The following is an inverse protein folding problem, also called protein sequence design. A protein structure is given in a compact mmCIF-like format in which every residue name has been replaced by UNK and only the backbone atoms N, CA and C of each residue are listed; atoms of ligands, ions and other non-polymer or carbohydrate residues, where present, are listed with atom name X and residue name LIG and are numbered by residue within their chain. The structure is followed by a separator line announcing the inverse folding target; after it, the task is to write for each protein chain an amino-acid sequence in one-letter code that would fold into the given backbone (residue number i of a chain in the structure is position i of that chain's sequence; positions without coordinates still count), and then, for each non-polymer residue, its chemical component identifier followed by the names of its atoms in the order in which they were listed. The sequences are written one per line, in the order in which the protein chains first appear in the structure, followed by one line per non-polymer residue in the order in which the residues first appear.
data_IF_721022786081
#
_entry.id   IF_721022786081
#
_cell.length_a   1.000
_cell.length_b   1.000
_cell.length_c   1.000
_cell.angle_alpha   90.00
_cell.angle_beta   90.00
_cell.angle_gamma   90.00
#
_symmetry.space_group_name_H-M   'P 1'
#
loop_
_entity.id
_entity.type
_entity.pdbx_description
1 polymer ?
#
# COMPACT_ATOMS: atom_id res chain seq x y z
N UNK A 1 -17.22 28.09 -1.11
CA UNK A 1 -16.37 27.62 -0.37
C UNK A 1 -16.88 26.32 0.07
N UNK A 2 -16.08 25.29 -0.27
CA UNK A 2 -16.31 23.77 0.14
C UNK A 2 -15.39 24.14 1.40
N UNK A 3 -16.05 23.29 2.59
CA UNK A 3 -15.41 22.98 3.45
C UNK A 3 -13.74 22.20 3.44
N UNK A 4 -12.75 22.24 3.66
CA UNK A 4 -11.55 21.06 3.73
C UNK A 4 -11.71 20.36 5.02
N UNK A 5 -11.66 19.18 4.75
CA UNK A 5 -11.63 17.72 5.05
C UNK A 5 -10.97 18.10 6.64
N UNK A 6 -9.92 18.92 6.78
CA UNK A 6 -8.87 18.78 8.47
C UNK A 6 -9.81 19.83 8.81
N UNK A 7 -10.35 21.07 8.24
CA UNK A 7 -11.35 21.86 9.02
C UNK A 7 -12.23 21.51 9.47
N UNK A 8 -13.06 20.39 8.89
CA UNK A 8 -14.44 19.53 9.14
C UNK A 8 -14.32 18.68 10.17
N UNK A 9 -12.61 18.11 10.23
CA UNK A 9 -12.72 17.20 10.99
C UNK A 9 -12.65 17.88 12.76
N UNK A 10 -12.39 19.10 12.97
CA UNK A 10 -11.88 19.46 13.97
C UNK A 10 -13.55 19.37 14.75
N UNK A 11 -14.68 19.47 14.03
CA UNK A 11 -15.86 19.41 14.43
C UNK A 11 -16.53 18.35 15.29
N UNK A 12 -15.51 17.27 14.10
CA UNK A 12 -16.08 15.75 14.77
C UNK A 12 -15.70 14.92 15.80
N UNK A 13 -16.39 14.10 16.29
CA UNK A 13 -16.71 12.79 17.05
C UNK A 13 -15.70 11.54 16.08
N UNK A 14 -15.08 10.90 16.97
CA UNK A 14 -14.68 10.23 15.67
C UNK A 14 -14.44 8.69 16.39
N UNK A 15 -14.81 7.90 15.80
CA UNK A 15 -14.55 6.02 16.56
C UNK A 15 -13.62 5.70 15.38
N UNK A 16 -12.45 4.65 16.44
CA UNK A 16 -11.43 4.15 15.86
C UNK A 16 -12.14 2.78 16.06
N UNK A 17 -12.40 2.30 15.25
CA UNK A 17 -12.41 0.86 15.45
C UNK A 17 -11.25 -0.33 15.75
N UNK A 18 -10.74 -0.32 16.36
CA UNK A 18 -9.40 -1.42 16.39
C UNK A 18 -8.46 -0.35 17.45
N UNK A 19 -8.14 -0.66 18.29
CA UNK A 19 -6.96 -0.07 19.13
C UNK A 19 -5.52 -1.11 18.92
N UNK A 20 -4.99 -1.69 17.50
CA UNK A 20 -4.11 -1.97 17.66
C UNK A 20 -2.71 -1.14 17.11
N UNK A 21 -2.32 -0.89 16.22
CA UNK A 21 -0.43 -0.02 16.29
C UNK A 21 -1.34 1.10 15.13
N UNK A 22 -2.21 0.36 14.43
CA UNK A 22 -3.18 1.72 13.67
C UNK A 22 -3.91 2.50 14.29
N UNK A 23 -4.33 1.96 15.02
CA UNK A 23 -4.98 2.32 15.99
C UNK A 23 -4.53 3.60 16.74
N UNK A 24 -3.96 3.30 17.53
CA UNK A 24 -2.61 3.63 18.25
C UNK A 24 -2.58 5.14 17.42
N UNK A 25 -1.51 4.99 16.52
CA UNK A 25 -0.97 6.60 15.61
C UNK A 25 -2.28 7.24 15.37
N UNK A 26 -3.58 6.46 14.98
CA UNK A 26 -4.83 7.04 14.22
C UNK A 26 -5.34 8.48 15.30
N UNK A 27 -5.13 7.46 16.65
CA UNK A 27 -5.98 8.23 17.74
C UNK A 27 -5.23 9.08 18.54
N UNK A 28 -3.71 9.16 18.47
CA UNK A 28 -2.25 10.03 18.63
C UNK A 28 -2.72 11.36 17.73
N UNK A 29 -2.89 11.05 16.32
CA UNK A 29 -3.44 12.14 15.41
C UNK A 29 -4.86 12.63 15.75
N UNK A 30 -5.64 12.47 15.93
CA UNK A 30 -7.40 12.39 15.88
C UNK A 30 -7.54 13.17 17.68
N UNK A 31 -6.50 12.64 18.38
CA UNK A 31 -6.70 13.83 19.68
C UNK A 31 -6.27 15.08 19.54
N UNK A 32 -5.13 15.63 18.61
CA UNK A 32 -4.86 16.91 18.68
C UNK A 32 -5.63 17.53 17.19
N UNK A 33 -6.62 16.95 16.35
CA UNK A 33 -7.11 17.62 15.16
C UNK A 33 -8.43 16.76 15.13
N UNK A 34 -9.42 16.53 16.12
CA UNK A 34 -10.72 16.03 15.85
C UNK A 34 -11.55 16.43 17.26
N UNK A 35 -12.94 16.89 17.25
CA UNK A 35 -13.43 17.24 18.26
C UNK A 35 -13.41 16.32 19.54
N UNK A 36 -13.42 14.91 19.11
CA UNK A 36 -13.24 13.67 20.17
C UNK A 36 -13.20 12.76 19.85
N UNK A 37 -12.44 11.38 20.25
CA UNK A 37 -11.90 10.37 19.55
C UNK A 37 -12.35 9.22 20.78
N UNK A 38 -12.93 8.22 19.86
CA UNK A 38 -13.28 7.16 21.03
C UNK A 38 -12.55 5.70 20.30
N UNK A 39 -12.28 5.34 21.37
CA UNK A 39 -11.50 3.83 20.47
C UNK A 39 -12.43 2.30 20.99
N UNK A 40 -12.84 1.36 19.94
CA UNK A 40 -13.37 0.41 20.84
C UNK A 40 -12.26 -1.10 19.45
N UNK A 41 -12.19 -1.62 20.93
CA UNK A 41 -11.66 -2.84 20.33
C UNK A 41 -12.47 -4.02 20.96
N UNK A 42 -12.96 -5.35 20.47
CA UNK A 42 -13.37 -6.26 21.63
C UNK A 42 -12.31 -6.74 22.69
N UNK A 43 -11.17 -6.68 22.45
CA UNK A 43 -9.93 -7.54 23.22
C UNK A 43 -9.20 -6.76 23.69
N UNK A 44 -9.78 -5.27 24.22
CA UNK A 44 -9.21 -4.10 25.91
C UNK A 44 -8.12 -4.32 25.31
N UNK A 45 -6.69 -4.00 24.80
CA UNK A 45 -5.77 -3.78 25.04
C UNK A 45 -5.03 -3.19 25.21
N UNK A 46 -5.57 -1.42 26.01
CA UNK A 46 -5.38 -0.51 26.38
C UNK A 46 -6.63 0.40 27.71
N UNK A 47 -5.70 1.59 28.09
CA UNK A 47 -6.78 1.97 28.66
C UNK A 47 -7.45 3.15 28.12
N UNK A 48 -8.77 3.15 28.41
CA UNK A 48 -9.73 4.04 27.77
C UNK A 48 -10.35 4.03 26.47
N UNK A 49 -10.12 2.04 26.05
CA UNK A 49 -10.93 1.42 24.85
C UNK A 49 -12.50 0.93 25.81
N UNK A 50 -13.27 0.74 24.70
CA UNK A 50 -14.46 0.10 24.88
C UNK A 50 -14.58 -1.04 24.43
N UNK A 51 -14.79 -2.06 24.40
CA UNK A 51 -15.28 -3.54 24.59
C UNK A 51 -16.35 -3.68 23.60
N UNK A 52 -17.24 -2.82 23.74
CA UNK A 52 -18.54 -3.21 23.31
C UNK A 52 -18.94 -1.63 22.49
N UNK A 53 -20.03 -1.66 21.42
CA UNK A 53 -20.41 -0.53 20.74
C UNK A 53 -22.21 -1.09 21.16
N UNK A 54 -22.46 0.73 21.76
CA UNK A 54 -24.30 0.64 22.07
C UNK A 54 -24.66 1.65 20.85
N UNK A 55 -25.76 2.16 21.34
CA UNK A 55 -26.31 2.87 20.51
C UNK A 55 -26.19 4.60 21.12
N UNK A 56 -25.86 4.73 22.21
CA UNK A 56 -25.58 6.14 23.20
C UNK A 56 -24.31 6.73 22.66
N UNK A 57 -23.62 4.77 22.21
CA UNK A 57 -22.29 5.75 21.42
C UNK A 57 -22.09 6.04 19.92
N UNK A 58 -22.88 5.22 19.63
CA UNK A 58 -23.41 5.91 17.73
C UNK A 58 -24.12 7.14 18.03
N UNK A 59 -25.00 7.71 19.06
CA UNK A 59 -25.29 9.01 18.59
C UNK A 59 -24.42 10.11 18.77
N UNK A 60 -23.43 9.59 19.57
CA UNK A 60 -22.42 10.61 19.22
C UNK A 60 -21.33 10.99 18.34
N UNK A 61 -21.15 10.27 17.33
CA UNK A 61 -19.99 9.86 16.27
C UNK A 61 -20.65 9.90 15.23
N UNK A 62 -19.82 11.13 14.57
CA UNK A 62 -20.04 11.52 12.92
C UNK A 62 -18.86 11.08 12.47
N UNK A 63 -18.33 10.48 12.27
CA UNK A 63 -17.42 8.87 11.25
C UNK A 63 -16.54 8.45 11.61
N UNK A 64 -16.35 7.24 11.60
CA UNK A 64 -15.89 5.93 11.99
C UNK A 64 -14.57 5.81 10.89
N UNK A 65 -13.19 5.37 11.51
CA UNK A 65 -12.22 4.26 10.61
C UNK A 65 -11.98 3.28 11.50
N UNK A 66 -11.88 2.54 10.57
CA UNK A 66 -11.59 0.83 10.38
C UNK A 66 -10.52 0.51 10.57
N UNK A 67 -9.65 0.04 11.58
CA UNK A 67 -8.94 -0.92 11.17
C UNK A 67 -8.59 -2.40 10.55
N UNK A 68 -7.71 -2.39 9.34
CA UNK A 68 -7.54 -3.42 8.67
C UNK A 68 -8.28 -4.84 9.05
N UNK A 69 -8.07 -5.23 10.04
CA UNK A 69 -8.35 -6.79 10.66
C UNK A 69 -10.21 -6.64 10.96
N UNK A 70 -10.46 -5.55 11.14
CA UNK A 70 -12.59 -6.19 10.98
C UNK A 70 -12.88 -6.12 9.48
N UNK A 71 -13.49 -7.22 9.94
CA UNK A 71 -13.97 -7.98 8.72
C UNK A 71 -15.43 -6.72 8.29
N UNK A 72 -16.12 -6.76 6.68
CA UNK A 72 -17.07 -5.84 6.84
C UNK A 72 -18.71 -6.28 7.08
N UNK A 73 -18.47 -7.28 7.50
CA UNK A 73 -19.31 -8.40 8.03
C UNK A 73 -19.70 -8.23 9.41
N UNK A 74 -18.88 -7.45 10.05
CA UNK A 74 -18.83 -7.57 11.78
C UNK A 74 -20.02 -6.74 12.02
N UNK A 75 -20.76 -6.98 13.50
CA UNK A 75 -21.58 -6.55 14.19
C UNK A 75 -21.83 -5.31 14.33
N UNK A 76 -20.82 -4.79 14.72
CA UNK A 76 -20.25 -3.58 15.01
C UNK A 76 -19.95 -2.29 13.74
N UNK A 77 -19.47 -3.08 12.41
CA UNK A 77 -19.83 -2.42 10.93
C UNK A 77 -20.76 -2.17 10.73
N UNK A 78 -21.83 -3.48 11.06
CA UNK A 78 -23.07 -3.46 10.74
C UNK A 78 -24.23 -2.43 11.40
N UNK A 79 -23.18 -2.15 12.74
CA UNK A 79 -24.12 -1.28 13.51
C UNK A 79 -23.96 0.45 12.67
N UNK A 80 -23.32 0.56 12.39
CA UNK A 80 -22.55 1.87 11.92
C UNK A 80 -22.82 2.35 10.60
N UNK A 81 -23.27 1.43 9.60
CA UNK A 81 -23.93 1.32 8.56
C UNK A 81 -25.87 1.89 9.24
N UNK A 82 -26.12 0.80 9.81
CA UNK A 82 -27.61 1.02 10.52
C UNK A 82 -27.85 2.21 10.81
N UNK A 83 -26.47 3.30 11.34
CA UNK A 83 -26.84 4.22 12.15
C UNK A 83 -26.11 5.43 10.73
N UNK A 84 -26.20 4.93 9.93
CA UNK A 84 -25.59 6.25 8.68
C UNK A 84 -24.39 7.03 8.56
N UNK A 85 -23.26 6.22 9.57
CA UNK A 85 -22.28 6.60 10.09
C UNK A 85 -21.30 6.77 9.05
N UNK A 86 -20.63 7.21 8.36
CA UNK A 86 -19.42 7.42 7.47
C UNK A 86 -18.68 6.25 7.93
N UNK A 87 -17.95 5.22 6.96
CA UNK A 87 -16.67 4.96 7.43
C UNK A 87 -15.40 4.55 6.52
N UNK A 88 -14.10 5.30 7.03
CA UNK A 88 -13.07 5.55 6.21
C UNK A 88 -12.24 4.08 6.48
N UNK A 89 -11.42 3.58 5.63
CA UNK A 89 -10.42 2.93 5.81
C UNK A 89 -9.43 4.02 6.56
N UNK A 90 -8.55 3.44 7.39
CA UNK A 90 -7.08 4.03 7.97
C UNK A 90 -6.24 4.80 6.43
N UNK A 91 -5.97 4.28 5.24
CA UNK A 91 -5.36 4.76 4.20
C UNK A 91 -6.40 5.39 3.56
N UNK A 92 -7.72 5.53 3.39
CA UNK A 92 -8.54 6.27 3.32
C UNK A 92 -8.74 7.93 3.68
N UNK A 93 -8.42 7.67 5.27
CA UNK A 93 -8.45 8.52 6.38
C UNK A 93 -6.75 9.50 5.78
N UNK A 94 -5.43 8.27 5.46
CA UNK A 94 -4.54 8.57 5.72
C UNK A 94 -4.27 9.73 4.06
N UNK A 95 -5.21 9.19 3.19
CA UNK A 95 -5.16 9.56 1.52
C UNK A 95 -5.35 11.42 1.61
N UNK A 96 -6.73 11.03 2.38
CA UNK A 96 -7.31 12.81 2.77
C UNK A 96 -6.52 14.12 3.65
N UNK A 97 -6.14 13.47 4.37
CA UNK A 97 -5.11 14.00 5.41
C UNK A 97 -3.87 14.78 4.11
N UNK A 98 -3.44 13.74 3.63
CA UNK A 98 -2.39 14.04 2.61
C UNK A 98 -2.81 14.56 1.53
N UNK A 99 -3.90 14.64 0.94
CA UNK A 99 -4.40 16.05 0.30
C UNK A 99 -4.28 17.00 0.44
N UNK A 100 -4.34 17.52 1.99
CA UNK A 100 -4.52 18.67 2.35
C UNK A 100 -2.93 19.38 3.21
N UNK A 101 -2.34 18.34 3.32
CA UNK A 101 -1.10 18.95 4.19
C UNK A 101 0.32 18.82 3.05
N UNK A 102 0.13 17.48 2.45
CA UNK A 102 1.27 17.31 1.40
C UNK A 102 0.78 16.84 -0.02
N UNK A 103 -0.22 17.97 -0.78
CA UNK A 103 -0.83 17.36 -2.09
C UNK A 103 0.40 17.05 -3.22
N UNK A 104 1.45 17.30 -2.78
CA UNK A 104 2.21 16.78 -4.31
C UNK A 104 2.90 15.76 -3.78
N UNK A 105 3.08 15.32 -2.48
CA UNK A 105 3.28 14.00 -1.82
C UNK A 105 2.88 12.40 -2.95
N UNK A 106 3.73 11.49 -3.49
CA UNK A 106 3.07 10.65 -4.62
C UNK A 106 3.53 9.42 -3.90
N UNK A 107 1.90 8.39 -4.34
CA UNK A 107 2.03 7.38 -3.25
C UNK A 107 2.52 5.83 -4.69
N UNK A 108 2.94 4.92 -4.27
CA UNK A 108 3.06 3.75 -5.03
C UNK A 108 2.81 2.50 -3.83
N UNK A 109 2.52 1.44 -4.05
CA UNK A 109 2.19 0.71 -3.63
C UNK A 109 2.31 -1.31 -3.92
N UNK A 110 2.33 -2.02 -3.15
CA UNK A 110 2.66 -3.12 -3.50
C UNK A 110 1.70 -4.53 -2.64
N UNK A 111 1.58 -5.14 -2.94
CA UNK A 111 0.48 -6.22 -2.60
C UNK A 111 1.06 -7.57 -2.83
N UNK A 112 0.82 -8.51 -2.42
CA UNK A 112 0.91 -9.84 -2.93
C UNK A 112 0.82 -11.10 -1.86
N UNK A 113 1.16 -12.34 -2.38
CA UNK A 113 0.92 -12.98 -0.90
C UNK A 113 2.29 -13.51 -0.21
N UNK A 114 3.10 -13.77 -1.20
CA UNK A 114 4.54 -12.95 -0.52
C UNK A 114 5.47 -12.56 -0.86
N UNK A 115 6.90 -12.26 -0.61
CA UNK A 115 7.42 -11.41 -1.10
C UNK A 115 7.65 -9.69 -0.65
N UNK A 116 6.39 -9.45 0.04
CA UNK A 116 6.06 -7.78 0.32
C UNK A 116 7.38 -7.23 1.40
N UNK A 117 7.30 -7.90 1.90
CA UNK A 117 8.46 -7.23 3.19
C UNK A 117 10.04 -7.15 2.31
N UNK A 118 10.00 -8.12 1.55
CA UNK A 118 11.47 -7.73 1.23
C UNK A 118 11.28 -7.02 -0.38
N UNK A 119 10.03 -7.09 -0.94
CA UNK A 119 10.53 -5.86 -2.15
C UNK A 119 10.13 -4.80 -1.51
N UNK A 120 9.63 -4.04 -0.50
CA UNK A 120 9.37 -2.35 0.09
C UNK A 120 10.47 -2.42 0.44
N UNK A 121 11.34 -3.11 1.52
CA UNK A 121 12.67 -2.86 1.76
C UNK A 121 13.62 -2.57 0.64
N UNK A 122 13.46 -3.08 -0.91
CA UNK A 122 14.08 -2.87 -1.41
C UNK A 122 14.08 -1.91 -1.95
N UNK A 123 12.34 -1.41 -2.19
CA UNK A 123 12.29 0.00 -2.83
C UNK A 123 12.77 1.02 -1.32
N UNK A 124 12.79 0.91 -0.09
CA UNK A 124 13.40 1.72 0.86
C UNK A 124 14.82 1.62 0.26
N UNK A 125 15.84 1.23 0.07
CA UNK A 125 16.99 0.89 -0.21
C UNK A 125 17.47 1.60 -1.23
N UNK A 126 16.40 1.47 -2.27
CA UNK A 126 16.85 2.51 -3.75
C UNK A 126 16.24 3.47 -2.85
N UNK A 127 15.43 4.11 -2.48
CA UNK A 127 14.97 5.53 -1.71
C UNK A 127 16.32 6.39 -1.18
N UNK A 128 16.72 5.10 -0.17
CA UNK A 128 18.05 5.83 0.50
C UNK A 128 18.94 6.33 -0.20
N UNK A 129 19.42 4.58 -0.94
CA UNK A 129 20.74 5.12 -1.47
C UNK A 129 20.75 5.89 -3.22
N UNK A 130 19.62 6.23 -3.48
CA UNK A 130 19.10 7.20 -4.86
C UNK A 130 19.09 8.07 -4.02
N UNK A 131 19.24 8.86 -2.86
CA UNK A 131 18.97 9.61 -2.12
C UNK A 131 17.51 10.43 -3.07
N UNK A 132 16.56 9.94 -2.86
CA UNK A 132 14.57 10.13 -3.16
C UNK A 132 14.35 10.41 -1.66
N UNK A 133 14.01 11.54 -1.63
CA UNK A 133 13.23 11.69 -0.57
C UNK A 133 12.01 11.28 -0.11
N UNK A 134 11.35 9.72 0.22
CA UNK A 134 10.37 9.13 0.20
C UNK A 134 11.23 8.02 1.75
N UNK A 135 10.05 7.07 1.69
CA UNK A 135 10.10 5.99 2.53
C UNK A 135 9.12 4.98 2.65
N UNK A 136 9.31 4.15 3.24
CA UNK A 136 8.10 2.67 3.09
C UNK A 136 7.46 2.73 4.67
N UNK A 137 6.42 2.34 4.27
CA UNK A 137 5.12 1.96 5.02
C UNK A 137 3.75 1.43 4.99
N UNK A 138 3.18 1.45 5.94
CA UNK A 138 1.92 0.66 5.35
C UNK A 138 1.70 -0.72 6.63
N UNK A 139 1.87 -1.74 5.87
CA UNK A 139 1.99 -3.34 6.94
C UNK A 139 2.98 -3.29 7.28
N UNK A 140 3.72 -2.96 7.51
CA UNK A 140 5.27 -2.75 7.70
C UNK A 140 6.00 -1.52 8.19
N UNK A 141 6.62 -1.30 9.27
CA UNK A 141 7.35 -0.57 9.41
C UNK A 141 6.26 0.77 10.12
N UNK A 142 6.14 1.90 9.30
CA UNK A 142 5.69 3.07 9.96
C UNK A 142 4.28 3.06 9.88
N UNK A 143 3.25 3.70 10.31
CA UNK A 143 1.89 3.66 9.91
C UNK A 143 1.61 4.67 8.62
N UNK A 144 0.51 4.64 8.02
CA UNK A 144 0.34 5.75 6.77
C UNK A 144 0.15 6.78 7.25
N UNK A 145 -0.27 7.11 8.24
CA UNK A 145 -0.70 8.09 8.68
C UNK A 145 0.84 8.90 9.44
N UNK A 146 1.68 8.33 9.95
CA UNK A 146 2.57 8.96 10.68
C UNK A 146 3.68 9.37 9.40
N UNK A 147 3.61 8.35 8.44
CA UNK A 147 4.48 8.72 6.99
C UNK A 147 4.09 10.02 6.42
N UNK A 148 2.41 9.84 6.37
CA UNK A 148 1.81 11.37 5.81
C UNK A 148 2.41 12.53 6.47
N UNK A 149 2.00 12.21 8.33
CA UNK A 149 2.35 13.31 9.12
C UNK A 149 3.97 13.84 9.17
N UNK A 150 5.09 13.36 8.52
CA UNK A 150 5.86 13.37 8.86
C UNK A 150 6.69 14.78 8.39
N UNK A 151 7.63 15.30 8.75
CA UNK A 151 7.28 16.60 8.83
C UNK A 151 9.38 16.67 8.82
N UNK A 152 9.95 17.35 7.24
CA UNK A 152 9.49 18.00 6.73
C UNK A 152 8.81 16.68 5.59
N UNK A 153 7.73 16.93 4.72
CA UNK A 153 7.22 15.93 4.11
C UNK A 153 7.93 14.64 3.07
N UNK A 154 7.64 13.48 2.93
CA UNK A 154 8.22 12.98 2.03
C UNK A 154 7.79 13.18 0.58
N UNK A 155 8.42 13.05 -0.53
CA UNK A 155 7.92 13.25 -1.77
C UNK A 155 7.30 11.89 -2.43
N UNK A 156 7.84 10.76 -1.89
CA UNK A 156 7.60 9.77 -1.82
C UNK A 156 7.20 8.92 -0.38
N UNK A 157 5.92 7.95 -0.82
CA UNK A 157 5.39 7.09 0.07
C UNK A 157 5.50 5.72 -0.64
N UNK A 158 6.06 4.56 -0.36
CA UNK A 158 5.74 3.55 -0.37
C UNK A 158 5.30 2.38 0.62
N UNK A 159 3.92 1.70 -0.06
CA UNK A 159 2.93 1.49 1.16
C UNK A 159 2.95 0.04 0.86
N UNK A 160 3.69 -0.90 1.70
CA UNK A 160 3.03 -2.54 1.51
C UNK A 160 1.88 -2.74 2.47
N UNK A 161 1.21 -2.95 1.17
CA UNK A 161 -0.42 -3.26 1.77
C UNK A 161 -1.18 -4.61 1.60
N UNK A 162 -1.81 -5.29 2.71
CA UNK A 162 -2.28 -6.19 2.57
C UNK A 162 -3.31 -6.32 2.45
N UNK A 163 -4.13 -7.25 1.97
CA UNK A 163 -5.57 -8.04 1.18
C UNK A 163 -6.40 -7.39 1.88
N UNK A 164 -6.72 -7.24 3.52
CA UNK A 164 -7.28 -6.23 4.88
C UNK A 164 -7.35 -4.75 4.27
N UNK A 165 -6.04 -4.56 4.12
CA UNK A 165 -6.25 -2.95 3.90
C UNK A 165 -6.85 -2.35 2.53
N UNK A 166 -6.56 -3.33 1.74
CA UNK A 166 -6.77 -2.97 -0.38
C UNK A 166 -8.75 -3.10 -0.10
N UNK A 167 -9.09 -4.26 0.87
CA UNK A 167 -10.65 -4.27 0.81
C UNK A 167 -11.14 -3.47 1.71
N UNK A 168 -10.59 -2.32 2.50
CA UNK A 168 -11.36 -1.06 3.04
C UNK A 168 -11.10 0.14 2.55
N UNK A 169 -10.17 -0.20 1.16
CA UNK A 169 -9.34 1.26 0.82
C UNK A 169 -10.25 1.54 -0.78
N UNK A 170 -11.40 2.67 -1.02
CA UNK A 170 -11.64 2.89 -2.26
C UNK A 170 -10.72 4.23 -2.76
N UNK A 171 -10.66 4.92 -1.90
CA UNK A 171 -9.97 6.58 -1.66
C UNK A 171 -8.62 6.99 -2.32
N UNK A 172 -7.47 6.10 -2.24
CA UNK A 172 -6.40 6.13 -2.06
C UNK A 172 -5.94 6.36 -3.69
N UNK A 173 -5.04 7.15 -3.80
CA UNK A 173 -4.19 7.08 -5.58
C UNK A 173 -3.43 7.00 -5.63
N UNK A 174 -2.83 5.76 -6.66
CA UNK A 174 -1.09 5.23 -6.79
C UNK A 174 -0.71 5.73 -7.91
N UNK A 175 0.58 6.32 -8.35
CA UNK A 175 1.28 6.53 -9.16
C UNK A 175 1.73 5.14 -10.30
N UNK A 176 2.09 3.63 -8.99
CA UNK A 176 1.94 2.93 -9.55
C UNK A 176 1.68 1.67 -8.58
N UNK A 177 1.27 0.35 -9.06
CA UNK A 177 0.76 -0.54 -7.94
C UNK A 177 1.42 -2.02 -8.07
N UNK A 178 1.72 -2.56 -7.21
CA UNK A 178 2.49 -3.95 -7.74
C UNK A 178 2.12 -5.32 -7.01
N UNK A 179 1.72 -5.74 -8.00
CA UNK A 179 1.24 -7.69 -7.89
C UNK A 179 2.19 -9.06 -7.69
N UNK A 180 2.43 -8.96 -6.54
CA UNK A 180 3.93 -9.67 -6.70
C UNK A 180 3.95 -11.00 -7.24
N UNK A 181 2.52 -11.96 -6.49
CA UNK A 181 1.87 -13.17 -6.80
C UNK A 181 1.20 -13.33 -6.06
N UNK A 182 -0.37 -14.66 -6.23
CA UNK A 182 -1.52 -14.73 -5.79
C UNK A 182 -1.34 -16.57 -5.35
N UNK A 183 -1.34 -16.52 -4.10
CA UNK A 183 -1.43 -17.94 -3.80
C UNK A 183 -2.47 -17.98 -2.88
N UNK A 184 -3.21 -19.05 -2.15
CA UNK A 184 -4.17 -19.58 -1.52
C UNK A 184 -3.87 -18.91 -0.22
N UNK A 185 -4.27 -18.24 0.69
CA UNK A 185 -3.97 -16.97 2.50
C UNK A 185 -5.24 -16.51 2.02
N UNK A 186 -5.26 -16.43 3.41
CA UNK A 186 -6.85 -15.74 4.18
C UNK A 186 -8.05 -15.99 3.39
N UNK A 187 -8.08 -17.29 3.16
CA UNK A 187 -9.73 -17.44 2.55
C UNK A 187 -10.61 -17.47 3.20
N UNK A 188 -10.71 -17.65 4.76
CA UNK A 188 -11.52 -17.73 5.94
C UNK A 188 -11.80 -16.33 6.32
N UNK A 189 -11.03 -15.59 5.88
CA UNK A 189 -10.85 -14.11 5.83
C UNK A 189 -12.37 -13.47 4.34
N UNK A 190 -11.56 -13.89 3.72
CA UNK A 190 -11.94 -13.19 2.25
C UNK A 190 -13.29 -13.67 1.69
N UNK A 191 -13.37 -15.04 2.37
CA UNK A 191 -14.78 -16.09 1.54
C UNK A 191 -14.60 -17.12 0.95
N UNK A 192 -13.42 -16.83 -0.11
CA UNK A 192 -13.20 -17.51 -1.64
C UNK A 192 -11.96 -16.91 -1.82
N UNK A 193 -11.32 -17.66 -2.70
CA UNK A 193 -10.06 -17.54 -3.34
C UNK A 193 -9.85 -16.22 -4.63
N UNK A 194 -11.45 -16.34 -5.28
CA UNK A 194 -11.78 -15.18 -5.91
C UNK A 194 -11.79 -13.89 -5.22
N UNK A 195 -12.80 -14.03 -4.28
CA UNK A 195 -12.39 -12.66 -3.24
C UNK A 195 -11.18 -12.40 -3.06
N UNK A 196 -10.41 -12.93 -2.77
CA UNK A 196 -9.05 -12.36 -2.09
C UNK A 196 -8.29 -11.87 -3.01
N UNK A 197 -8.31 -12.43 -4.60
CA UNK A 197 -7.72 -12.34 -5.88
C UNK A 197 -8.61 -10.55 -5.74
N UNK A 198 -9.67 -10.96 -6.01
CA UNK A 198 -10.04 -9.22 -6.31
C UNK A 198 -9.44 -7.92 -5.01
N UNK A 199 -9.65 -8.85 -4.14
CA UNK A 199 -9.02 -7.34 -3.17
C UNK A 199 -7.63 -6.82 -3.34
N UNK A 200 -6.77 -7.27 -3.93
CA UNK A 200 -5.36 -6.84 -4.43
C UNK A 200 -5.84 -6.67 -5.50
N UNK A 201 -6.40 -6.69 -6.40
CA UNK A 201 -6.85 -6.26 -7.65
C UNK A 201 -7.09 -4.62 -7.60
N UNK A 202 -7.51 -4.64 -6.78
CA UNK A 202 -8.06 -2.60 -5.98
C UNK A 202 -6.90 -1.74 -6.47
N UNK A 203 -5.68 -2.31 -5.59
CA UNK A 203 -4.47 -1.67 -6.00
C UNK A 203 -3.97 -1.16 -7.13
N UNK A 204 -4.16 -2.28 -8.29
CA UNK A 204 -4.33 -2.28 -9.55
C UNK A 204 -5.09 -1.17 -10.57
N UNK A 205 -5.95 -1.09 -10.34
CA UNK A 205 -7.45 -0.39 -10.80
C UNK A 205 -6.87 0.81 -10.37
N UNK A 206 -6.95 1.12 -9.29
CA UNK A 206 -6.39 2.80 -8.58
C UNK A 206 -5.06 3.07 -8.54
N UNK A 207 -4.18 2.63 -9.49
CA UNK A 207 -2.82 3.09 -10.02
C UNK A 207 -2.48 3.24 -11.30
N UNK A 208 -1.76 4.27 -11.90
CA UNK A 208 -1.65 4.75 -13.19
C UNK A 208 -1.02 3.21 -13.83
N UNK A 209 0.21 3.07 -12.84
CA UNK A 209 0.27 1.90 -14.02
C UNK A 209 0.68 0.35 -12.63
N UNK A 210 0.08 -0.60 -13.95
CA UNK A 210 0.00 -1.74 -13.23
C UNK A 210 1.28 -2.54 -13.30
N UNK A 211 1.93 -2.60 -12.39
CA UNK A 211 3.02 -3.97 -12.61
C UNK A 211 2.91 -5.20 -11.99
N UNK A 212 3.15 -6.29 -12.74
CA UNK A 212 2.35 -7.67 -12.55
C UNK A 212 3.60 -8.56 -12.59
N UNK A 213 3.25 -9.93 -11.91
CA UNK A 213 4.23 -10.97 -12.25
C UNK A 213 4.11 -11.71 -13.50
N UNK A 214 4.42 -11.43 -14.44
CA UNK A 214 4.38 -12.31 -15.44
C UNK A 214 4.30 -14.17 -15.53
N UNK A 215 5.01 -13.91 -14.61
CA UNK A 215 5.28 -15.56 -14.43
C UNK A 215 4.73 -16.42 -13.63
N UNK A 216 3.49 -15.71 -12.92
CA UNK A 216 2.31 -16.23 -11.64
C UNK A 216 0.96 -16.25 -12.36
N UNK A 217 0.53 -17.20 -12.98
CA UNK A 217 -0.96 -17.79 -14.06
C UNK A 217 -1.94 -16.81 -12.62
N UNK A 218 -1.85 -17.09 -11.68
CA UNK A 218 -3.04 -16.52 -10.71
C UNK A 218 -3.18 -15.21 -10.88
N UNK A 219 -1.79 -14.15 -10.73
CA UNK A 219 -1.83 -12.77 -11.01
C UNK A 219 -2.48 -12.30 -12.46
N UNK A 220 -1.69 -13.11 -13.37
CA UNK A 220 -2.04 -12.60 -14.71
C UNK A 220 -3.51 -13.13 -14.60
N UNK A 221 -3.78 -13.79 -14.69
CA UNK A 221 -5.79 -14.03 -13.96
C UNK A 221 -6.32 -12.80 -13.57
N UNK A 222 -6.30 -12.47 -12.51
CA UNK A 222 -6.96 -11.81 -11.83
C UNK A 222 -6.60 -10.10 -13.01
N UNK A 223 -5.31 -9.72 -12.79
CA UNK A 223 -5.61 -8.91 -14.07
C UNK A 223 -6.16 -8.53 -15.60
N UNK A 224 -6.65 -9.77 -16.06
CA UNK A 224 -7.45 -9.54 -17.31
C UNK A 224 -8.39 -8.47 -17.71
N UNK A 225 -9.00 -7.97 -16.39
CA UNK A 225 -9.93 -6.96 -16.52
C UNK A 225 -9.30 -5.71 -16.41
N UNK A 226 -8.04 -5.29 -16.38
CA UNK A 226 -7.55 -4.26 -16.36
C UNK A 226 -6.87 -4.02 -18.16
N UNK A 227 -7.02 -2.42 -17.97
CA UNK A 227 -6.50 -2.22 -19.35
C UNK A 227 -4.82 -2.38 -19.86
N UNK A 228 -4.55 -3.53 -20.81
CA UNK A 228 -4.13 -3.99 -20.93
C UNK A 228 -2.23 -2.73 -21.10
N UNK A 229 -2.48 -1.64 -21.83
CA UNK A 229 -1.59 -0.36 -21.80
C UNK A 229 -1.23 -0.28 -20.49
N UNK A 230 -1.79 -0.51 -19.32
CA UNK A 230 -1.46 0.33 -18.02
C UNK A 230 -0.71 -0.96 -17.52
N UNK A 231 -0.58 -2.26 -18.10
CA UNK A 231 0.06 -3.47 -17.49
C UNK A 231 1.47 -3.48 -17.70
N UNK A 232 2.83 -3.46 -16.98
CA UNK A 232 4.04 -3.58 -16.66
C UNK A 232 4.34 -4.77 -15.82
N UNK A 233 4.57 -6.07 -17.17
CA UNK A 233 4.88 -7.21 -16.55
C UNK A 233 6.57 -7.33 -16.23
N UNK A 234 6.86 -7.77 -14.90
CA UNK A 234 8.21 -8.48 -14.64
C UNK A 234 8.16 -10.04 -14.72
N UNK A 235 9.63 -10.62 -15.60
CA UNK A 235 9.75 -12.11 -15.36
C UNK A 235 11.48 -12.61 -15.04
N UNK A 236 11.20 -13.76 -14.75
CA UNK A 236 12.70 -14.34 -14.65
C UNK A 236 12.88 -14.20 -16.40
N UNK A 237 12.61 -14.45 -17.41
CA UNK A 237 12.82 -14.67 -18.72
C UNK A 237 13.28 -13.27 -19.41
N UNK A 238 13.71 -13.63 -20.49
CA UNK A 238 14.01 -12.37 -21.31
C UNK A 238 12.58 -11.64 -21.59
N UNK A 239 12.66 -9.84 -21.36
CA UNK A 239 11.45 -8.74 -21.38
C UNK A 239 11.19 -8.84 -22.51
N UNK A 240 10.03 -8.93 -22.96
CA UNK A 240 9.63 -8.42 -24.22
C UNK A 240 9.32 -6.52 -24.02
N UNK A 241 9.38 -6.10 -25.14
CA UNK A 241 9.29 -4.60 -25.58
C UNK A 241 7.72 -4.33 -24.39
N UNK A 242 8.10 -3.26 -23.68
CA UNK A 242 7.30 -2.91 -22.38
C UNK A 242 7.08 -3.89 -21.25
N UNK A 243 7.96 -4.44 -20.89
CA UNK A 243 8.60 -5.23 -19.90
C UNK A 243 9.23 -5.34 -18.61
N UNK A 244 9.60 -5.72 -17.93
CA UNK A 244 10.92 -5.84 -17.41
C UNK A 244 11.37 -7.37 -16.84
N UNK A 245 12.52 -7.68 -16.95
CA UNK A 245 13.20 -9.18 -16.52
C UNK A 245 14.40 -9.07 -17.04
N UNK A 246 15.20 -10.79 -17.24
CA UNK A 246 16.20 -11.05 -17.04
C UNK A 246 16.78 -11.05 -18.76
N UNK A 247 17.83 -11.11 -18.30
CA UNK A 247 18.66 -11.37 -19.95
C UNK A 247 20.09 -11.75 -19.42
N UNK A 248 20.21 -12.92 -19.70
CA UNK A 248 21.62 -13.30 -19.22
C UNK A 248 21.69 -13.29 -17.66
N UNK A 249 23.02 -12.47 -17.04
CA UNK A 249 23.28 -11.92 -15.48
C UNK A 249 22.37 -11.01 -15.20
N UNK A 250 21.43 -9.73 -15.81
CA UNK A 250 21.37 -8.66 -15.77
C UNK A 250 19.72 -8.54 -15.68
N UNK A 251 19.26 -7.82 -14.64
CA UNK A 251 18.08 -6.98 -14.75
C UNK A 251 18.23 -6.06 -15.58
N UNK A 252 17.03 -6.23 -16.62
CA UNK A 252 16.59 -5.38 -18.07
C UNK A 252 14.98 -4.76 -17.48
N UNK A 253 15.21 -3.29 -17.91
CA UNK A 253 13.57 -2.06 -18.33
C UNK A 253 14.04 -2.23 -19.58
N UNK A 254 12.93 -2.64 -20.37
CA UNK A 254 12.30 -2.30 -21.39
C UNK A 254 11.00 -2.03 -21.40
N UNK A 255 10.22 -1.41 -20.62
CA UNK A 255 9.29 -0.98 -20.38
C UNK A 255 9.20 0.83 -20.29
N UNK A 256 9.95 0.96 -19.22
CA UNK A 256 10.41 3.05 -19.23
C UNK A 256 12.03 3.34 -19.47
N UNK A 257 11.94 3.38 -20.75
CA UNK A 257 12.91 3.44 -21.40
C UNK A 257 12.51 3.96 -22.70
N UNK A 258 12.44 5.53 -22.60
CA UNK A 258 12.19 6.75 -23.12
C UNK A 258 12.67 5.87 -24.68
N UNK A 259 13.40 6.60 -25.53
CA UNK A 259 13.61 6.18 -27.36
C UNK A 259 14.80 5.44 -27.28
N UNK A 260 15.41 4.81 -26.02
CA UNK A 260 15.91 3.67 -25.95
C UNK A 260 15.90 1.97 -26.37
N UNK A 261 16.56 0.87 -26.62
CA UNK A 261 15.77 -0.21 -26.32
C UNK A 261 16.00 -1.07 -25.41
N UNK A 262 16.96 -0.84 -24.27
CA UNK A 262 16.92 -1.07 -22.98
C UNK A 262 18.08 -0.67 -22.00
N UNK A 263 17.37 -0.74 -20.88
CA UNK A 263 18.46 -0.31 -19.61
C UNK A 263 18.64 -0.98 -18.78
N UNK A 264 20.04 -1.48 -18.41
CA UNK A 264 20.27 -2.06 -17.12
C UNK A 264 19.50 -1.45 -15.41
N UNK A 265 19.16 -2.37 -14.91
CA UNK A 265 18.84 -1.95 -14.04
C UNK A 265 19.75 -2.30 -12.43
N UNK A 266 20.21 -3.72 -12.41
CA UNK A 266 21.59 -4.53 -11.61
C UNK A 266 22.23 -5.92 -12.48
N UNK A 267 22.96 -6.34 -11.62
CA UNK A 267 23.21 -7.44 -12.26
C UNK A 267 23.02 -8.53 -11.03
N UNK A 268 22.78 -9.64 -11.73
CA UNK A 268 22.19 -10.91 -10.52
C UNK A 268 23.22 -10.88 -9.25
N UNK A 269 24.28 -10.63 -9.72
CA UNK A 269 25.03 -10.46 -8.77
C UNK A 269 25.48 -9.54 -7.31
N UNK A 270 24.12 -8.57 -7.53
CA UNK A 270 23.96 -7.77 -6.52
C UNK A 270 22.85 -8.08 -5.74
N UNK A 271 22.15 -9.36 -6.03
CA UNK A 271 20.73 -9.48 -4.70
C UNK A 271 21.81 -10.49 -3.93
N UNK A 272 21.40 -10.69 -3.19
CA UNK A 272 22.44 -11.80 -2.29
C UNK A 272 20.57 -12.11 -1.21
N UNK A 273 20.43 -13.30 -1.09
CA UNK A 273 21.39 -14.45 -2.15
C UNK A 273 19.95 -14.62 -3.37
N UNK A 274 20.82 -14.91 -4.52
CA UNK A 274 20.23 -14.30 -6.30
C UNK A 274 19.33 -15.77 -6.45
N UNK A 275 18.43 -15.67 -5.39
CA UNK A 275 17.54 -16.82 -5.55
C UNK A 275 15.94 -16.24 -6.23
N UNK A 276 15.29 -17.17 -6.98
CA UNK A 276 14.56 -16.91 -7.65
C UNK A 276 13.81 -15.83 -7.37
N UNK A 277 13.01 -16.07 -6.08
CA UNK A 277 12.03 -15.47 -5.68
C UNK A 277 12.79 -13.57 -5.33
N UNK A 278 13.30 -13.75 -5.05
CA UNK A 278 14.36 -12.43 -4.78
C UNK A 278 14.54 -11.64 -5.49
N UNK A 279 15.00 -12.25 -7.17
CA UNK A 279 15.44 -11.90 -8.22
C UNK A 279 14.20 -10.81 -8.73
N UNK A 280 13.05 -11.92 -8.31
CA UNK A 280 11.12 -11.60 -8.71
C UNK A 280 11.41 -10.38 -8.14
N UNK A 281 11.53 -10.49 -6.75
CA UNK A 281 11.19 -9.39 -5.67
C UNK A 281 12.16 -7.83 -6.13
N UNK A 282 13.07 -8.18 -6.69
CA UNK A 282 14.22 -6.82 -7.17
C UNK A 282 13.43 -6.47 -8.18
N UNK A 283 13.16 -6.97 -9.18
CA UNK A 283 12.19 -6.94 -10.66
C UNK A 283 11.28 -5.65 -10.44
N UNK A 284 10.57 -6.33 -9.17
CA UNK A 284 9.28 -5.55 -8.96
C UNK A 284 9.77 -4.59 -8.21
N UNK A 285 10.26 -4.42 -6.80
CA UNK A 285 11.07 -3.31 -6.80
C UNK A 285 11.56 -1.96 -7.58
N UNK A 286 12.29 -2.37 -8.77
CA UNK A 286 12.94 -1.74 -9.52
C UNK A 286 11.95 -1.09 -10.60
N UNK A 287 11.23 -1.99 -10.96
CA UNK A 287 9.71 -1.59 -11.86
C UNK A 287 9.18 -0.06 -11.16
N UNK A 288 8.98 -0.61 -9.98
CA UNK A 288 7.78 0.56 -9.34
C UNK A 288 8.99 1.60 -8.84
N UNK A 289 9.96 1.51 -9.14
CA UNK A 289 10.95 3.30 -8.55
C UNK A 289 11.06 3.39 -10.30
N UNK A 290 11.15 3.14 -11.39
CA UNK A 290 11.35 3.16 -12.71
C UNK A 290 10.09 3.81 -13.00
N UNK A 291 8.76 3.16 -12.74
CA UNK A 291 7.48 4.45 -12.57
C UNK A 291 6.73 5.22 -12.23
N UNK A 292 8.33 5.92 -11.23
CA UNK A 292 7.75 7.27 -10.59
C UNK A 292 9.21 8.08 -11.25
N UNK A 293 9.80 7.47 -12.11
CA UNK A 293 11.06 8.22 -12.96
C UNK A 293 12.24 8.54 -12.26
N UNK A 294 12.90 7.10 -11.31
CA UNK A 294 14.13 7.36 -10.51
C UNK A 294 14.57 6.41 -12.02
N UNK A 295 15.84 6.76 -11.73
CA UNK A 295 17.06 6.22 -13.15
C UNK A 295 17.43 4.99 -12.96
N UNK A 296 17.85 4.57 -13.86
CA UNK A 296 18.55 3.11 -13.37
C UNK A 296 19.16 2.63 -12.75
N UNK A 297 20.23 3.95 -12.89
CA UNK A 297 21.60 4.31 -12.02
C UNK A 297 21.23 3.91 -10.42
N UNK A 298 19.60 4.85 -9.74
CA UNK A 298 19.53 4.96 -8.80
C UNK A 298 19.11 3.49 -8.34
N UNK A 299 18.41 2.52 -9.31
CA UNK A 299 17.49 1.67 -9.04
C UNK A 299 19.00 0.38 -8.60
N UNK A 300 20.17 0.61 -9.74
CA UNK A 300 20.97 -0.56 -9.45
C UNK A 300 21.77 -0.16 -8.38
N UNK A 301 22.22 0.84 -7.82
CA UNK A 301 22.49 1.98 -6.57
C UNK A 301 22.19 0.98 -4.93
N UNK A 302 20.67 1.36 -5.11
CA UNK A 302 20.15 0.69 -4.15
C UNK A 302 19.96 -0.75 -3.74
N UNK A 303 19.65 -1.50 -5.42
CA UNK A 303 19.20 -2.66 -5.32
C UNK A 303 21.17 -3.54 -4.54
N UNK A 304 21.65 -2.96 -5.28
CA UNK A 304 23.43 -3.79 -4.75
C UNK A 304 23.62 -3.00 -3.27
N UNK A 305 23.50 -2.10 -2.51
CA UNK A 305 23.36 -2.03 -1.39
C UNK A 305 22.46 -2.29 -0.44
N UNK A 306 21.40 -3.08 -1.17
CA UNK A 306 19.85 -3.78 -0.36
C UNK A 306 20.68 -5.09 0.87
N UNK A 307 21.03 -5.48 1.52
CA UNK A 307 20.77 -6.48 2.66
C UNK A 307 19.58 -7.40 3.10
N UNK A 308 19.35 -8.63 3.28
CA UNK A 308 18.23 -9.17 3.95
C UNK A 308 18.91 -9.04 5.62
N UNK A 309 18.20 -9.06 5.79
CA UNK A 309 18.34 -8.78 7.62
C UNK A 309 17.98 -10.20 8.14
#
# INVERSE_FOLDING_TARGET
FMSSFLTELKSKRVLILGGGVTGKSLRKYLEIHAHSVVVVDEQKNQSGEISVLTDDILSRIDIAIVSPGWRRDHPFVDMLRKSNIPILSEIDFAWQVKSEIAPEQRWIGLTGTNGKTTTIQMVASIFEHGEINGTACGNVGETVIDAVTHQPPFDFLALELSSFQLEWSDKARYEAGALLNIAEDHIDWHGSFDSYGKAKLKLLEVSKVAIVNGDDDNAMAVVRSLNPEKIIAFTLNTPSSGSVGLVENLLVDRAFIGDGDAEVLSELSDIKPAVPHNVANALAAAALCRAIGISSEKVQRGIKNFTLD
#
